data_IF_909929946855
#
_entry.id   IF_909929946855
#
_cell.length_a   1.000
_cell.length_b   1.000
_cell.length_c   1.000
_cell.angle_alpha   90.00
_cell.angle_beta   90.00
_cell.angle_gamma   90.00
#
_symmetry.space_group_name_H-M   'P 1'
#
loop_
_entity.id
_entity.type
_entity.pdbx_description
1 polymer ?
#
# COMPACT_ATOMS: atom_id res chain seq x y z
N UNK A 1 -5.93 -28.61 -9.61
CA UNK A 1 -5.56 -27.97 -8.95
C UNK A 1 -6.75 -26.32 -9.40
N UNK A 2 -7.23 -25.60 -8.37
CA UNK A 2 -7.84 -24.57 -8.43
C UNK A 2 -7.18 -23.65 -8.78
N UNK A 3 -7.18 -22.77 -10.01
CA UNK A 3 -6.63 -21.45 -10.33
C UNK A 3 -6.99 -20.23 -9.56
N UNK A 4 -6.06 -19.62 -9.04
CA UNK A 4 -6.71 -17.97 -8.88
C UNK A 4 -6.35 -16.99 -9.72
N UNK A 5 -6.34 -16.53 -10.23
CA UNK A 5 -5.50 -15.47 -11.19
C UNK A 5 -5.68 -14.05 -10.34
N UNK A 6 -4.71 -13.19 -10.46
CA UNK A 6 -4.62 -11.64 -10.25
C UNK A 6 -3.92 -10.70 -11.33
N UNK A 7 -4.44 -9.81 -11.64
CA UNK A 7 -3.91 -8.77 -12.15
C UNK A 7 -3.59 -7.69 -11.08
N UNK A 8 -2.35 -6.97 -11.44
CA UNK A 8 -1.49 -6.39 -10.74
C UNK A 8 -0.85 -4.92 -11.75
N UNK A 9 -1.53 -3.59 -11.50
CA UNK A 9 -1.49 -2.68 -12.07
C UNK A 9 -0.33 -2.06 -11.84
N UNK A 10 0.62 -1.16 -12.40
CA UNK A 10 2.03 -1.13 -13.11
C UNK A 10 2.94 -2.21 -12.54
N UNK A 11 4.07 -1.38 -12.79
CA UNK A 11 5.41 -2.07 -12.19
C UNK A 11 6.26 -1.54 -11.29
N UNK A 12 6.49 -2.12 -10.26
CA UNK A 12 7.48 -1.81 -9.01
C UNK A 12 8.29 -2.74 -9.04
N UNK A 13 9.43 -3.50 -9.06
CA UNK A 13 9.86 -4.94 -8.58
C UNK A 13 9.90 -4.95 -7.00
N UNK A 14 9.95 -4.06 -6.02
CA UNK A 14 9.87 -4.21 -5.13
C UNK A 14 8.74 -4.36 -4.27
N UNK A 15 7.99 -3.69 -5.00
CA UNK A 15 6.11 -3.82 -4.64
C UNK A 15 5.54 -5.27 -4.88
N UNK A 16 5.72 -5.69 -5.64
CA UNK A 16 5.56 -7.19 -6.78
C UNK A 16 6.28 -7.96 -5.73
N UNK A 17 7.46 -8.12 -5.64
CA UNK A 17 8.26 -9.16 -4.80
C UNK A 17 7.13 -9.09 -3.50
N UNK A 18 7.00 -8.05 -2.67
CA UNK A 18 6.34 -7.79 -1.14
C UNK A 18 4.71 -8.25 -1.25
N UNK A 19 4.10 -8.38 -2.91
CA UNK A 19 2.52 -8.76 -3.01
C UNK A 19 2.47 -10.02 -3.11
N UNK A 20 3.69 -10.60 -4.16
CA UNK A 20 3.54 -11.96 -4.44
C UNK A 20 3.71 -13.03 -3.19
N UNK A 21 5.25 -12.47 -2.34
CA UNK A 21 5.15 -13.25 -0.39
C UNK A 21 4.28 -13.62 -0.27
N UNK A 22 2.71 -12.32 0.20
CA UNK A 22 1.98 -12.97 0.90
C UNK A 22 1.16 -13.25 0.40
N UNK A 23 0.88 -13.30 -1.24
CA UNK A 23 -0.03 -14.08 -2.26
C UNK A 23 0.74 -15.86 -2.05
N UNK A 24 1.84 -15.85 -2.30
CA UNK A 24 2.35 -17.17 -1.43
C UNK A 24 1.94 -18.07 -0.50
N UNK A 25 2.13 -17.18 0.51
CA UNK A 25 2.14 -17.72 2.15
C UNK A 25 0.13 -17.50 2.06
N UNK A 26 -0.63 -16.85 1.96
CA UNK A 26 -2.02 -16.94 1.85
C UNK A 26 -2.65 -17.89 0.82
N UNK A 27 -2.42 -18.21 -0.22
CA UNK A 27 -2.59 -19.71 -1.24
C UNK A 27 -1.76 -20.58 -1.32
N UNK A 28 -1.14 -21.08 -0.46
CA UNK A 28 -0.27 -21.75 -0.39
C UNK A 28 -0.18 -23.20 -1.32
N UNK A 29 -1.54 -23.93 -1.26
CA UNK A 29 -2.22 -24.72 -2.15
C UNK A 29 -2.83 -24.62 -3.45
N UNK A 30 -2.96 -23.35 -4.08
CA UNK A 30 -3.20 -23.30 -5.29
C UNK A 30 -2.35 -22.89 -6.59
N UNK A 31 -2.71 -22.75 -7.50
CA UNK A 31 -2.05 -22.46 -8.70
C UNK A 31 -2.43 -20.96 -8.73
N UNK A 32 -1.65 -20.36 -8.94
CA UNK A 32 -1.69 -18.50 -9.01
C UNK A 32 -1.56 -18.23 -10.46
N UNK A 33 -2.44 -17.56 -10.61
CA UNK A 33 -2.15 -17.06 -12.55
C UNK A 33 -2.04 -15.31 -12.12
N UNK A 34 -0.84 -14.56 -12.30
CA UNK A 34 -0.52 -13.37 -12.26
C UNK A 34 -0.10 -12.67 -13.57
N UNK A 35 -1.59 -11.66 -13.47
CA UNK A 35 -0.93 -10.62 -14.71
C UNK A 35 -0.26 -9.24 -14.00
N UNK A 36 0.97 -8.98 -14.84
CA UNK A 36 1.22 -7.60 -14.57
C UNK A 36 1.14 -6.67 -15.20
N UNK A 37 0.13 -6.03 -15.51
CA UNK A 37 -0.79 -4.75 -16.68
C UNK A 37 0.13 -3.65 -16.20
N UNK A 38 1.01 -3.70 -17.85
CA UNK A 38 1.52 -2.61 -17.91
C UNK A 38 1.53 -1.42 -19.39
N UNK A 39 1.18 -0.20 -18.79
CA UNK A 39 1.17 0.69 -20.11
C UNK A 39 2.49 1.29 -20.48
N UNK A 40 3.67 0.67 -19.54
CA UNK A 40 4.73 1.58 -20.11
C UNK A 40 5.65 1.07 -21.65
N UNK A 41 5.91 1.54 -22.62
CA UNK A 41 6.81 0.65 -23.36
C UNK A 41 7.87 -0.24 -23.40
N UNK A 42 8.04 -1.65 -23.50
CA UNK A 42 8.64 -2.62 -23.13
C UNK A 42 10.07 -2.32 -22.34
N UNK A 43 9.71 -2.24 -20.92
CA UNK A 43 10.91 -2.17 -20.23
C UNK A 43 10.77 -2.82 -18.86
N UNK A 44 11.41 -3.88 -18.39
CA UNK A 44 11.64 -4.56 -17.26
C UNK A 44 11.56 -6.09 -17.55
N UNK A 45 12.45 -6.86 -17.48
CA UNK A 45 12.95 -8.04 -16.92
C UNK A 45 12.07 -7.83 -15.22
N UNK A 46 11.05 -8.28 -15.44
CA UNK A 46 10.48 -8.34 -14.32
C UNK A 46 11.07 -9.79 -13.73
N UNK A 47 12.21 -10.25 -12.57
CA UNK A 47 13.13 -11.08 -12.49
C UNK A 47 12.00 -11.79 -11.61
N UNK A 48 11.24 -12.29 -12.25
CA UNK A 48 10.31 -13.30 -11.19
C UNK A 48 10.12 -14.81 -12.07
N UNK A 49 10.74 -15.75 -12.05
CA UNK A 49 10.66 -17.02 -12.57
C UNK A 49 9.70 -17.04 -12.22
N UNK A 50 8.85 -17.97 -13.19
CA UNK A 50 7.72 -19.07 -13.13
C UNK A 50 8.35 -20.37 -11.92
N UNK A 51 7.86 -20.71 -11.32
CA UNK A 51 7.94 -21.35 -10.17
C UNK A 51 6.35 -22.45 -10.44
N UNK A 52 6.91 -24.09 -10.04
CA UNK A 52 5.72 -25.03 -9.81
C UNK A 52 4.46 -24.80 -9.57
N UNK A 53 4.49 -23.91 -8.84
CA UNK A 53 2.64 -23.33 -8.41
C UNK A 53 2.18 -21.85 -8.87
N UNK A 54 3.20 -21.28 -9.74
CA UNK A 54 2.43 -20.09 -10.90
C UNK A 54 2.92 -19.81 -11.62
N UNK A 55 2.13 -19.42 -12.41
CA UNK A 55 2.55 -18.11 -14.09
C UNK A 55 2.63 -16.85 -13.40
N UNK A 56 3.63 -16.05 -13.93
CA UNK A 56 3.63 -14.28 -14.04
C UNK A 56 3.90 -13.97 -15.24
N UNK A 57 3.02 -13.30 -15.75
CA UNK A 57 3.09 -12.68 -17.21
C UNK A 57 2.99 -11.28 -17.15
N UNK A 58 3.68 -10.58 -17.92
CA UNK A 58 3.69 -8.73 -18.26
C UNK A 58 2.77 -9.08 -19.18
N UNK A 59 1.57 -8.46 -19.48
CA UNK A 59 0.83 -7.54 -20.24
C UNK A 59 0.41 -6.35 -20.62
N UNK A 60 0.45 -5.95 -21.60
CA UNK A 60 0.25 -4.71 -22.21
C UNK A 60 -1.01 -4.22 -22.26
N UNK A 61 -0.97 -2.78 -21.78
CA UNK A 61 -2.64 -2.19 -21.04
C UNK A 61 -3.44 -2.59 -22.05
N UNK A 62 -3.33 -1.87 -23.71
CA UNK A 62 -4.12 -2.35 -24.52
C UNK A 62 -4.19 -3.50 -24.90
N UNK A 63 -3.72 -4.95 -24.28
CA UNK A 63 -4.31 -6.34 -24.53
C UNK A 63 -4.93 -7.34 -23.18
N UNK A 64 -5.31 -6.37 -22.51
CA UNK A 64 -5.57 -6.96 -21.18
C UNK A 64 -6.94 -6.52 -21.24
N UNK A 65 -7.81 -8.09 -20.72
CA UNK A 65 -9.37 -7.66 -20.74
C UNK A 65 -9.17 -7.22 -19.22
N UNK A 66 -10.44 -6.25 -18.72
CA UNK A 66 -10.67 -6.68 -17.50
C UNK A 66 -11.44 -7.17 -17.38
N UNK A 67 -11.36 -8.38 -15.97
CA UNK A 67 -12.82 -9.44 -15.62
C UNK A 67 -12.91 -8.43 -14.39
N UNK A 68 -12.31 -7.42 -13.69
CA UNK A 68 -12.95 -6.76 -12.37
C UNK A 68 -12.42 -7.60 -11.05
N UNK A 69 -11.76 -8.72 -11.15
CA UNK A 69 -11.75 -9.73 -10.27
C UNK A 69 -10.07 -9.71 -9.70
N UNK A 70 -9.66 -10.18 -8.80
CA UNK A 70 -8.35 -9.81 -8.11
C UNK A 70 -7.46 -9.07 -9.02
N UNK A 71 -8.11 -7.53 -8.26
CA UNK A 71 -6.84 -6.41 -8.43
C UNK A 71 -6.24 -5.74 -8.01
N UNK A 72 -5.07 -5.16 -8.44
CA UNK A 72 -4.43 -4.49 -7.39
C UNK A 72 -3.12 -3.35 -7.79
N UNK A 73 -3.01 -2.77 -6.76
CA UNK A 73 -1.70 -1.77 -7.42
C UNK A 73 -0.31 -2.35 -7.20
N UNK A 74 0.25 -2.95 -8.35
CA UNK A 74 1.80 -3.45 -8.39
C UNK A 74 2.65 -2.47 -8.02
N UNK A 75 2.50 -1.17 -7.18
CA UNK A 75 3.59 0.17 -6.87
C UNK A 75 2.81 0.59 -5.41
N UNK A 76 4.15 0.91 -5.30
CA UNK A 76 4.14 0.79 -3.29
C UNK A 76 4.18 2.84 -3.16
N UNK A 77 4.90 3.72 -4.08
CA UNK A 77 4.96 4.66 -3.48
C UNK A 77 3.85 5.69 -3.64
N UNK A 78 3.26 6.78 -2.58
CA UNK A 78 2.72 7.41 -2.72
C UNK A 78 2.06 7.93 -4.23
N UNK A 79 2.85 8.71 -5.15
CA UNK A 79 3.05 9.56 -6.22
C UNK A 79 2.49 8.72 -7.21
N UNK A 80 3.36 7.46 -7.54
CA UNK A 80 3.19 6.11 -8.53
C UNK A 80 1.92 5.65 -8.64
N UNK A 81 1.31 5.32 -7.24
CA UNK A 81 0.25 4.77 -6.88
C UNK A 81 -1.06 5.73 -7.31
N UNK A 82 -1.47 6.85 -7.21
CA UNK A 82 -2.12 7.85 -7.47
C UNK A 82 -2.16 7.72 -8.73
N UNK A 83 -0.99 8.12 -9.60
CA UNK A 83 -0.43 8.10 -11.23
C UNK A 83 -1.26 6.81 -12.07
N UNK A 84 -0.98 5.93 -11.54
CA UNK A 84 -1.30 4.16 -11.67
C UNK A 84 -3.04 4.13 -11.98
N UNK A 85 -2.80 4.60 -10.94
CA UNK A 85 -4.72 4.39 -10.34
C UNK A 85 -5.44 5.02 -11.47
N UNK A 86 -5.23 6.23 -11.14
CA UNK A 86 -5.86 7.62 -12.20
C UNK A 86 -5.96 6.82 -13.69
N UNK A 87 -4.57 6.68 -14.05
CA UNK A 87 -4.58 5.70 -15.67
C UNK A 87 -5.67 4.76 -15.72
N UNK A 88 -5.54 3.66 -14.98
CA UNK A 88 -6.27 2.52 -15.02
C UNK A 88 -8.18 2.64 -14.66
N UNK A 89 -8.00 4.00 -13.72
CA UNK A 89 -9.33 4.28 -13.85
C UNK A 89 -10.20 5.18 -15.06
N UNK A 90 -9.14 5.95 -16.03
CA UNK A 90 -9.75 6.28 -17.22
C UNK A 90 -9.80 5.74 -18.54
N UNK A 91 -8.55 4.70 -18.44
CA UNK A 91 -8.75 3.86 -19.27
C UNK A 91 -9.69 2.68 -19.46
N UNK A 92 -9.79 1.68 -18.20
CA UNK A 92 -10.65 0.52 -17.56
C UNK A 92 -11.70 0.78 -16.73
N UNK A 93 -12.31 2.17 -16.55
CA UNK A 93 -13.33 2.41 -15.29
C UNK A 93 -13.12 1.33 -13.84
N UNK A 94 -11.28 1.28 -13.91
CA UNK A 94 -11.57 0.54 -12.25
C UNK A 94 -11.73 1.57 -10.90
N UNK A 95 -12.74 1.08 -10.39
CA UNK A 95 -12.69 2.10 -9.18
C UNK A 95 -12.05 0.82 -8.09
N UNK A 96 -12.37 2.11 -7.01
CA UNK A 96 -11.36 1.23 -5.69
C UNK A 96 -12.20 0.22 -5.43
N UNK A 97 -13.75 -0.15 -5.46
CA UNK A 97 -14.22 -1.11 -5.17
C UNK A 97 -13.99 -2.35 -5.89
N UNK A 98 -12.98 -2.78 -6.98
CA UNK A 98 -12.85 -3.56 -7.84
C UNK A 98 -11.50 -4.08 -6.97
N UNK A 99 -10.42 -3.10 -6.09
CA UNK A 99 -9.17 -3.34 -5.76
C UNK A 99 -9.37 -4.66 -4.68
N UNK A 100 -8.96 -5.44 -4.95
CA UNK A 100 -8.70 -6.28 -3.85
C UNK A 100 -7.25 -6.24 -2.73
N UNK A 101 -7.87 -6.53 -1.08
CA UNK A 101 -6.67 -6.48 -0.40
C UNK A 101 -6.07 -7.93 -0.16
N UNK A 102 -4.69 -7.40 -0.35
CA UNK A 102 -3.69 -8.35 0.18
C UNK A 102 -3.11 -8.36 1.47
N UNK A 103 -3.04 -8.84 2.47
CA UNK A 103 -3.42 -8.92 3.58
C UNK A 103 -2.13 -9.79 4.07
N UNK A 104 -1.24 -10.05 4.57
CA UNK A 104 -0.65 -11.53 5.20
C UNK A 104 -0.93 -11.88 6.28
N UNK A 105 -1.27 -13.70 6.30
CA UNK A 105 -1.97 -14.11 7.15
C UNK A 105 -1.48 -13.85 8.92
N UNK A 106 0.12 -13.44 9.00
CA UNK A 106 0.74 -13.40 10.21
C UNK A 106 0.42 -12.07 10.47
N UNK A 107 -0.84 -10.82 9.82
CA UNK A 107 -0.85 -9.78 10.61
C UNK A 107 -2.27 -10.24 11.57
N UNK A 108 -2.45 -9.30 12.74
CA UNK A 108 -2.87 -8.93 13.64
C UNK A 108 -4.18 -8.01 13.43
N UNK A 109 -5.04 -7.96 12.59
CA UNK A 109 -5.73 -7.17 12.68
C UNK A 109 -7.69 -6.98 13.51
N UNK A 110 -7.33 -6.17 14.02
CA UNK A 110 -8.87 -6.03 15.11
C UNK A 110 -10.15 -6.36 14.35
N UNK A 111 -11.33 -7.22 14.83
CA UNK A 111 -12.34 -7.27 14.21
C UNK A 111 -13.10 -6.05 13.81
N UNK A 112 -12.97 -4.66 14.97
CA UNK A 112 -13.50 -3.81 15.41
C UNK A 112 -12.75 -2.50 14.51
N UNK A 113 -11.72 -2.65 13.78
CA UNK A 113 -11.46 -2.08 12.62
C UNK A 113 -12.02 -2.45 11.33
N UNK A 114 -12.09 -0.97 10.77
CA UNK A 114 -12.41 -0.99 9.35
C UNK A 114 -11.61 -0.49 8.34
N UNK A 115 -11.62 -1.35 7.32
CA UNK A 115 -10.68 -1.40 6.04
C UNK A 115 -11.55 -1.52 4.90
N UNK A 116 -10.95 -0.49 4.04
CA UNK A 116 -11.26 -0.61 2.23
C UNK A 116 -10.74 -1.03 1.36
N UNK A 117 -10.71 -0.84 0.36
CA UNK A 117 -10.31 -1.59 -0.34
C UNK A 117 -8.82 -1.51 -1.38
N UNK A 118 -8.28 -2.47 -1.73
CA UNK A 118 -7.00 -2.20 -2.37
C UNK A 118 -5.60 -1.86 -1.51
N UNK A 119 -5.92 -2.71 -0.47
CA UNK A 119 -4.94 -2.12 1.12
C UNK A 119 -3.51 -3.67 0.62
N UNK A 120 -2.27 -2.87 0.95
CA UNK A 120 -1.45 -4.07 1.22
C UNK A 120 -0.81 -3.94 2.83
N UNK A 121 -1.19 -5.20 3.37
CA UNK A 121 -0.72 -5.22 4.58
C UNK A 121 0.21 -6.59 4.92
N UNK A 122 1.08 -6.15 5.57
CA UNK A 122 2.19 -6.72 5.93
C UNK A 122 2.48 -7.59 6.56
N UNK A 123 3.73 -8.63 6.91
CA UNK A 123 3.86 -9.88 7.99
C UNK A 123 3.84 -9.04 9.38
N UNK A 124 3.69 -9.32 10.39
CA UNK A 124 3.64 -8.81 11.87
C UNK A 124 2.83 -7.64 12.40
N UNK A 125 2.55 -6.97 11.28
CA UNK A 125 1.41 -5.63 11.13
C UNK A 125 0.04 -5.92 12.59
N UNK A 126 0.26 -4.80 13.23
CA UNK A 126 -0.60 -4.79 13.97
C UNK A 126 -1.51 -3.36 14.30
N UNK A 127 -2.85 -3.98 13.83
CA UNK A 127 -4.06 -3.00 13.80
C UNK A 127 -5.08 -3.11 14.84
N UNK A 128 -5.07 -2.00 15.81
CA UNK A 128 -6.41 -1.70 17.04
C UNK A 128 -7.73 -1.61 16.70
N UNK A 129 -8.46 -1.90 17.46
CA UNK A 129 -9.89 -1.34 17.54
C UNK A 129 -10.15 -0.21 17.20
N UNK A 130 -11.43 -0.08 16.59
CA UNK A 130 -11.44 1.13 15.75
C UNK A 130 -11.03 2.01 14.88
N UNK A 131 -9.28 1.34 14.25
CA UNK A 131 -9.27 2.15 12.98
C UNK A 131 -9.82 2.14 12.20
N UNK A 132 -9.51 3.09 11.18
CA UNK A 132 -10.31 3.35 10.02
C UNK A 132 -9.35 3.57 9.27
N UNK A 133 -9.01 2.33 7.70
CA UNK A 133 -7.87 2.32 6.93
C UNK A 133 -8.61 2.74 5.66
N UNK A 134 -8.45 3.77 4.78
CA UNK A 134 -8.81 4.05 3.70
C UNK A 134 -8.27 3.06 2.33
N UNK A 135 -8.76 2.90 1.11
CA UNK A 135 -8.37 2.51 -0.30
C UNK A 135 -6.98 2.99 -0.38
N UNK A 136 -6.71 1.73 -0.77
CA UNK A 136 -5.10 1.99 -1.57
C UNK A 136 -3.75 2.45 -0.94
N UNK A 137 -4.49 1.96 0.83
CA UNK A 137 -2.99 2.26 1.89
C UNK A 137 -2.25 0.85 1.73
N UNK A 138 -0.79 1.07 1.89
CA UNK A 138 0.24 0.12 1.96
C UNK A 138 0.57 0.32 3.60
N UNK A 139 0.52 -0.67 3.92
CA UNK A 139 1.09 -1.15 5.45
C UNK A 139 1.99 -2.04 5.32
N UNK A 140 3.40 -1.45 5.77
CA UNK A 140 4.12 -2.48 5.59
C UNK A 140 4.70 -3.52 6.98
N UNK A 141 5.68 -3.98 6.58
CA UNK A 141 5.73 -5.34 7.96
C UNK A 141 5.84 -4.61 9.42
N UNK A 142 5.62 -5.08 10.27
CA UNK A 142 6.44 -4.95 11.58
C UNK A 142 5.13 -3.54 11.77
N UNK A 143 4.53 -2.64 11.15
CA UNK A 143 3.49 -1.49 11.68
C UNK A 143 2.81 -1.38 12.85
N UNK A 144 3.13 -1.04 13.56
CA UNK A 144 1.61 -0.85 15.00
C UNK A 144 0.84 0.55 14.58
N UNK A 145 -0.49 0.16 14.64
CA UNK A 145 -1.37 1.24 14.65
C UNK A 145 -2.49 1.64 15.90
N UNK A 146 -2.54 2.06 16.55
CA UNK A 146 -3.47 2.46 18.11
C UNK A 146 -4.50 2.52 17.61
N UNK A 147 -5.29 2.48 18.43
CA UNK A 147 -6.77 2.21 18.64
C UNK A 147 -7.80 3.86 18.24
N UNK A 148 -8.73 3.95 17.38
CA UNK A 148 -8.96 5.10 16.96
C UNK A 148 -8.02 5.98 16.17
N UNK A 149 -7.50 5.46 15.50
CA UNK A 149 -6.60 6.21 14.26
C UNK A 149 -7.19 5.86 12.45
N UNK A 150 -7.06 7.03 12.25
CA UNK A 150 -7.44 7.26 10.64
C UNK A 150 -6.27 7.79 9.78
N UNK A 151 -6.57 6.59 8.32
CA UNK A 151 -5.32 6.54 7.61
C UNK A 151 -6.02 6.68 6.48
N UNK A 152 -5.87 7.78 5.41
CA UNK A 152 -6.16 8.14 4.50
C UNK A 152 -5.83 7.54 3.31
N UNK A 153 -6.42 8.17 2.48
CA UNK A 153 -5.97 7.36 0.97
C UNK A 153 -4.91 7.26 1.20
N UNK A 154 -4.72 6.02 -0.02
CA UNK A 154 -3.33 6.20 -0.76
C UNK A 154 -2.22 6.38 0.18
N UNK A 155 -1.62 6.15 1.12
CA UNK A 155 -0.87 6.53 2.14
C UNK A 155 0.02 4.93 2.24
N UNK A 156 1.14 5.73 2.68
CA UNK A 156 2.46 4.52 2.40
C UNK A 156 2.77 4.26 3.82
N UNK A 157 2.83 3.50 4.70
CA UNK A 157 3.65 3.36 5.98
C UNK A 157 4.45 2.43 6.17
N UNK A 158 5.31 2.69 6.01
CA UNK A 158 6.55 1.92 5.65
C UNK A 158 6.94 1.10 7.13
N UNK A 159 8.15 0.24 6.89
CA UNK A 159 8.19 -0.94 7.74
C UNK A 159 8.96 -0.72 9.11
N UNK A 160 8.19 -1.00 10.25
CA UNK A 160 8.34 -0.74 11.74
C UNK A 160 8.24 0.81 12.40
N UNK A 161 7.10 1.33 11.14
CA UNK A 161 6.54 2.51 11.89
C UNK A 161 5.79 2.21 13.18
N UNK A 162 5.43 2.95 14.36
CA UNK A 162 4.25 2.71 15.41
C UNK A 162 3.73 3.96 15.55
N UNK A 163 2.43 4.33 15.32
CA UNK A 163 1.25 5.08 15.18
C UNK A 163 0.69 5.08 16.58
N UNK A 164 0.51 6.15 17.53
CA UNK A 164 -0.60 6.11 18.29
C UNK A 164 -1.80 6.13 18.21
N UNK A 165 -2.63 6.04 19.30
CA UNK A 165 -4.06 5.99 19.20
C UNK A 165 -4.48 7.61 19.00
N UNK A 166 -5.86 7.76 18.44
CA UNK A 166 -6.59 8.74 18.11
C UNK A 166 -5.66 9.90 17.32
N UNK A 167 -5.01 9.18 16.06
CA UNK A 167 -4.17 10.00 15.08
C UNK A 167 -4.78 9.98 14.28
N UNK A 168 -4.50 10.92 13.05
CA UNK A 168 -4.97 11.03 11.84
C UNK A 168 -3.92 11.44 10.71
N UNK A 169 -3.87 10.65 9.67
CA UNK A 169 -2.92 10.47 8.54
C UNK A 169 -3.83 10.90 7.58
N UNK A 170 -3.23 11.96 6.70
CA UNK A 170 -4.15 12.80 5.34
C UNK A 170 -3.76 11.79 4.42
N UNK A 171 -4.60 11.84 3.42
CA UNK A 171 -4.18 11.25 1.68
C UNK A 171 -2.78 11.56 1.35
N UNK A 172 -2.14 10.19 0.98
CA UNK A 172 -1.15 10.52 -0.05
C UNK A 172 0.37 10.52 0.83
N UNK A 173 0.20 10.22 2.17
CA UNK A 173 0.71 10.36 3.03
C UNK A 173 1.93 9.44 3.37
N UNK A 174 3.42 9.71 2.82
CA UNK A 174 4.71 8.72 3.75
C UNK A 174 4.66 9.18 4.90
N UNK A 175 4.56 7.73 5.21
CA UNK A 175 5.75 7.56 7.01
C UNK A 175 6.74 6.47 6.82
N UNK A 176 8.04 7.47 6.93
CA UNK A 176 9.09 6.63 6.75
C UNK A 176 9.80 5.78 7.91
N UNK A 177 10.43 4.73 7.35
CA UNK A 177 10.74 3.43 8.08
C UNK A 177 10.91 3.77 9.68
N UNK A 178 10.40 2.97 10.47
CA UNK A 178 10.84 3.17 11.87
C UNK A 178 10.43 4.31 12.50
N UNK A 179 9.57 5.47 12.02
CA UNK A 179 9.10 6.54 12.85
C UNK A 179 8.03 6.12 13.51
N UNK A 180 7.99 7.10 14.81
CA UNK A 180 7.22 7.05 15.82
C UNK A 180 6.26 8.55 15.78
N UNK A 181 4.81 8.01 16.19
CA UNK A 181 4.07 8.71 15.75
C UNK A 181 3.08 8.90 17.40
N UNK A 182 3.39 10.21 17.83
CA UNK A 182 2.57 9.88 19.30
C UNK A 182 1.11 10.52 19.21
N UNK A 183 0.32 9.50 20.19
CA UNK A 183 -1.13 10.08 19.87
C UNK A 183 -1.22 11.20 20.08
N UNK A 184 -3.06 11.13 19.45
CA UNK A 184 -3.86 12.64 19.24
C UNK A 184 -2.79 13.36 18.06
N UNK A 185 -1.86 12.96 17.67
CA UNK A 185 -1.14 13.75 16.42
C UNK A 185 -1.99 13.92 15.25
N UNK A 186 -2.32 14.93 14.24
CA UNK A 186 -2.77 15.19 12.63
C UNK A 186 -1.59 15.24 11.89
N UNK A 187 -1.33 14.52 11.08
CA UNK A 187 0.01 14.50 9.93
C UNK A 187 -1.41 14.95 8.30
N UNK A 188 -1.05 15.73 8.07
CA UNK A 188 -1.92 15.95 6.46
C UNK A 188 -1.18 15.72 5.62
N UNK A 189 -2.13 15.56 4.25
CA UNK A 189 -1.98 14.92 2.96
C UNK A 189 -0.66 15.21 2.52
N UNK A 190 -0.17 14.67 1.80
CA UNK A 190 0.68 15.06 0.33
C UNK A 190 1.76 15.24 1.74
N UNK A 191 2.17 14.78 2.59
CA UNK A 191 2.62 15.08 3.60
C UNK A 191 3.78 13.76 3.67
N UNK A 192 5.41 13.80 3.81
CA UNK A 192 6.28 12.86 4.18
C UNK A 192 6.76 13.22 5.38
N UNK A 193 6.91 12.20 6.21
CA UNK A 193 7.68 12.30 7.43
C UNK A 193 8.70 11.04 6.87
N UNK A 194 10.04 11.77 7.42
CA UNK A 194 11.54 11.16 7.04
C UNK A 194 11.43 9.74 7.59
N UNK A 195 12.71 9.13 7.56
CA UNK A 195 12.58 7.77 8.39
C UNK A 195 13.18 8.07 9.69
N UNK A 196 12.72 7.21 10.57
CA UNK A 196 13.30 7.30 12.42
C UNK A 196 13.11 8.78 13.05
N UNK A 197 11.81 9.24 12.47
CA UNK A 197 11.51 10.46 12.82
C UNK A 197 10.63 10.14 14.28
N UNK A 198 10.39 11.04 15.41
CA UNK A 198 9.75 11.40 16.41
C UNK A 198 8.85 12.32 16.52
N UNK A 199 7.44 12.00 16.10
CA UNK A 199 6.82 13.00 15.59
C UNK A 199 5.99 13.33 16.76
N UNK A 200 6.15 14.64 17.59
CA UNK A 200 5.31 14.59 18.83
C UNK A 200 4.37 15.77 18.87
N UNK A 201 4.28 16.30 17.47
CA UNK A 201 3.45 17.66 17.46
C UNK A 201 2.64 17.44 15.78
N UNK A 202 1.45 17.85 15.84
CA UNK A 202 0.91 17.76 14.32
C UNK A 202 1.64 18.45 13.34
N UNK A 203 1.21 18.14 12.48
CA UNK A 203 2.49 18.21 10.98
C UNK A 203 1.29 18.77 9.72
N UNK A 204 1.26 20.42 9.39
CA UNK A 204 0.47 19.94 8.05
C UNK A 204 0.85 19.50 6.69
N UNK A 205 -0.20 19.76 5.70
CA UNK A 205 -0.38 19.51 4.46
C UNK A 205 0.88 19.58 3.70
N UNK A 206 1.18 18.81 2.89
CA UNK A 206 2.33 19.32 1.72
C UNK A 206 3.53 20.05 2.00
N UNK A 207 4.40 18.92 3.37
CA UNK A 207 5.58 19.37 3.75
C UNK A 207 6.57 17.90 4.02
N UNK A 208 7.48 18.47 3.85
CA UNK A 208 8.57 17.40 4.14
C UNK A 208 9.30 17.34 5.81
N UNK A 209 9.01 16.31 7.11
CA UNK A 209 9.54 16.61 8.10
C UNK A 209 10.19 15.97 8.51
N UNK A 210 11.12 15.58 9.20
CA UNK A 210 11.85 14.63 9.92
C UNK A 210 12.57 14.92 10.98
N UNK A 211 13.05 14.45 11.70
CA UNK A 211 14.38 14.19 12.88
C UNK A 211 13.33 13.50 14.44
N UNK A 212 14.30 14.02 15.70
CA UNK A 212 13.56 13.68 17.01
C UNK A 212 14.02 15.08 17.77
N UNK A 213 12.67 15.92 18.48
CA UNK A 213 11.54 15.76 17.41
C UNK A 213 11.36 16.05 15.69
N UNK A 214 10.38 15.56 15.25
CA UNK A 214 10.54 15.66 13.77
C UNK A 214 10.17 17.17 13.84
N UNK A 215 10.56 18.08 12.65
CA UNK A 215 10.53 19.72 12.27
C UNK A 215 10.32 19.51 10.88
N UNK A 216 9.21 20.51 10.44
CA UNK A 216 9.28 20.53 9.23
C UNK A 216 10.33 21.50 8.00
N UNK A 217 10.99 20.79 7.22
CA UNK A 217 11.88 21.08 6.54
C UNK A 217 12.05 22.00 5.29
N UNK A 218 10.92 21.39 4.66
CA UNK A 218 10.57 22.06 3.41
C UNK A 218 9.04 21.65 3.06
N UNK A 219 8.49 22.65 1.98
CA UNK A 219 7.76 22.34 1.06
C UNK A 219 7.38 20.72 0.58
N UNK A 220 6.61 20.26 0.51
CA UNK A 220 6.18 19.15 -0.91
C UNK A 220 5.49 19.42 -1.99
N UNK A 221 6.01 19.84 -3.08
CA UNK A 221 4.97 20.01 -3.78
C UNK A 221 3.89 18.57 -4.56
N UNK A 222 2.86 19.63 -4.34
CA UNK A 222 1.49 19.13 -4.66
C UNK A 222 1.95 18.02 -6.25
N UNK A 223 1.48 17.20 -6.25
CA UNK A 223 1.56 16.43 -7.80
C UNK A 223 0.30 15.99 -7.95
#
# INVERSE_FOLDING_TARGET
MNTISFSLLGVSNNTLSLILDVLYETYENKYLDIKIITNLPNNGSVAFSNQKNHSVQIVQDNNWTCDYNNIMLGVGTTTVKKRVYDAFHISHSINTIHLTNVIHPKSIISKLAKINNGLYIGPGSIISPYVFISDMVTINRGTTIGHHTSIGRGCSINPGVNIGGLTTIGEYTTIGIGSNIFDRISIGSNTIIGAGSIVTKSIPDNVIAYGNPAKIIKENPTV
#
